data_IF_622778814514
#
_entry.id   IF_622778814514
#
_cell.length_a   1.000
_cell.length_b   1.000
_cell.length_c   1.000
_cell.angle_alpha   90.00
_cell.angle_beta   90.00
_cell.angle_gamma   90.00
#
_symmetry.space_group_name_H-M   'P 1'
#
loop_
_entity.id
_entity.type
_entity.pdbx_description
1 polymer ?
#
# COMPACT_ATOMS: atom_id res chain seq x y z
N UNK A 1 -3.80 13.70 -1.42
CA UNK A 1 -3.09 12.63 -2.44
C UNK A 1 -3.37 11.63 -1.29
N UNK A 2 -2.86 10.10 -1.25
CA UNK A 2 -3.19 9.17 -0.60
C UNK A 2 -2.07 8.38 -1.01
N UNK A 3 -0.93 7.85 0.61
CA UNK A 3 -0.21 6.85 0.58
C UNK A 3 -1.11 5.54 1.25
N UNK A 4 -1.03 5.06 0.67
CA UNK A 4 -1.88 3.57 1.13
C UNK A 4 -0.55 2.18 1.39
N UNK A 5 -0.80 1.68 2.46
CA UNK A 5 0.14 0.51 2.73
C UNK A 5 -1.15 -0.77 3.26
N UNK A 6 -0.80 -1.90 2.42
CA UNK A 6 -1.58 -3.20 1.99
C UNK A 6 -0.84 -4.07 2.72
N UNK A 7 -1.31 -4.42 3.74
CA UNK A 7 -0.50 -6.23 4.19
C UNK A 7 -1.08 -6.96 3.38
N UNK A 8 -0.03 -7.84 2.87
CA UNK A 8 -0.49 -9.24 1.53
C UNK A 8 -0.20 -10.24 2.61
N UNK A 9 -1.14 -11.50 1.54
CA UNK A 9 -0.68 -12.39 2.28
C UNK A 9 -0.51 -13.15 0.95
N UNK A 10 -0.28 -14.84 1.46
CA UNK A 10 -0.06 -15.79 -0.14
C UNK A 10 -1.23 -16.49 0.32
N UNK A 11 -2.06 -17.25 -0.39
CA UNK A 11 -3.19 -18.19 -0.63
C UNK A 11 -2.43 -19.53 -0.62
N UNK A 12 -2.81 -20.38 -0.41
CA UNK A 12 -2.26 -21.65 -0.41
C UNK A 12 -2.46 -22.08 -2.35
N UNK A 13 -3.05 -21.20 -3.16
CA UNK A 13 -2.58 -21.47 -4.37
C UNK A 13 -1.63 -20.75 -5.02
N UNK A 14 -0.73 -19.74 -3.94
CA UNK A 14 0.19 -19.00 -4.33
C UNK A 14 -0.07 -17.59 -5.12
N UNK A 15 -1.45 -17.23 -5.01
CA UNK A 15 -1.88 -16.00 -4.86
C UNK A 15 -1.66 -15.06 -3.97
N UNK A 16 -1.25 -13.74 -4.78
CA UNK A 16 -1.21 -12.60 -4.15
C UNK A 16 -2.60 -12.03 -3.06
N UNK A 17 -2.65 -11.62 -2.34
CA UNK A 17 -4.15 -10.98 -1.71
C UNK A 17 -3.93 -10.32 -0.60
N UNK A 18 -5.13 -9.16 -0.31
CA UNK A 18 -4.89 -8.39 1.03
C UNK A 18 -4.41 -9.69 2.47
N UNK A 19 -3.77 -9.50 3.12
CA UNK A 19 -4.23 -10.37 4.59
C UNK A 19 -5.54 -10.26 5.15
N UNK A 20 -6.28 -8.77 5.15
CA UNK A 20 -7.32 -8.43 5.72
C UNK A 20 -8.58 -9.56 5.22
N UNK A 21 -8.74 -9.86 3.88
CA UNK A 21 -9.45 -10.77 2.67
C UNK A 21 -9.34 -12.27 3.50
N UNK A 22 -8.57 -12.53 4.26
CA UNK A 22 -8.32 -13.98 4.39
C UNK A 22 -7.79 -13.93 5.91
N UNK A 23 -8.27 -14.67 6.28
CA UNK A 23 -7.96 -15.32 8.08
C UNK A 23 -6.18 -15.56 8.05
N UNK A 24 -5.09 -15.13 7.39
CA UNK A 24 -3.53 -15.74 7.05
C UNK A 24 -3.43 -14.25 7.32
N UNK A 25 -2.09 -14.54 8.24
CA UNK A 25 -1.00 -13.19 8.83
C UNK A 25 -0.31 -13.48 7.06
N UNK A 26 -0.03 -11.72 7.70
CA UNK A 26 0.57 -10.77 7.02
C UNK A 26 2.11 -11.15 6.54
N UNK A 27 2.31 -11.52 5.31
CA UNK A 27 3.38 -11.74 4.82
C UNK A 27 5.06 -10.91 4.05
N UNK A 28 4.57 -9.89 3.91
CA UNK A 28 4.62 -8.61 2.69
C UNK A 28 3.68 -7.64 3.20
N UNK A 29 4.38 -6.14 2.27
CA UNK A 29 3.40 -5.04 2.32
C UNK A 29 4.04 -4.23 0.83
N UNK A 30 2.74 -3.99 0.28
CA UNK A 30 2.77 -3.20 -0.52
C UNK A 30 2.02 -1.67 -0.46
N UNK A 31 3.10 -0.65 -0.70
CA UNK A 31 2.92 1.08 -0.67
C UNK A 31 2.91 1.18 -1.73
N UNK A 32 1.36 2.06 -2.02
CA UNK A 32 0.74 2.54 -3.07
C UNK A 32 0.64 4.28 -2.69
N UNK A 33 1.58 4.96 -3.66
CA UNK A 33 0.73 6.28 -4.00
C UNK A 33 -0.90 6.80 -4.83
N UNK A 34 -1.06 7.28 -4.91
CA UNK A 34 -2.46 7.55 -5.38
C UNK A 34 -3.10 8.84 -5.48
N UNK A 35 -3.35 9.64 -6.66
CA UNK A 35 -3.92 10.92 -6.73
C UNK A 35 -4.83 10.99 -6.02
N UNK A 36 -5.69 12.51 -5.75
CA UNK A 36 -6.88 12.86 -5.37
C UNK A 36 -7.99 12.31 -7.18
N UNK A 37 -9.37 12.03 -6.20
CA UNK A 37 -10.13 11.42 -6.92
C UNK A 37 -10.60 12.64 -8.03
N UNK A 38 -10.79 12.40 -9.09
CA UNK A 38 -10.60 13.28 -10.40
C UNK A 38 -12.81 13.76 -10.07
N UNK A 39 -13.03 14.79 -10.82
CA UNK A 39 -14.26 14.84 -10.97
C UNK A 39 -15.27 14.17 -11.57
N UNK A 40 -14.66 12.63 -11.69
CA UNK A 40 -15.49 11.30 -12.36
C UNK A 40 -15.48 10.50 -11.48
N UNK A 41 -14.75 10.88 -10.21
CA UNK A 41 -13.67 9.71 -9.26
C UNK A 41 -13.21 9.23 -9.27
N UNK A 42 -12.50 9.09 -10.94
CA UNK A 42 -11.18 8.21 -10.97
C UNK A 42 -9.73 8.17 -10.10
N UNK A 43 -9.14 7.16 -9.12
CA UNK A 43 -8.15 7.32 -8.90
C UNK A 43 -6.53 6.64 -9.49
N UNK A 44 -6.01 7.76 -9.90
CA UNK A 44 -4.80 7.66 -10.45
C UNK A 44 -3.65 7.34 -9.50
N UNK A 45 -2.96 5.47 -9.31
CA UNK A 45 -2.05 5.07 -8.96
C UNK A 45 -0.82 6.09 -10.11
N UNK A 46 -0.07 6.98 -9.16
CA UNK A 46 1.43 7.14 -8.98
C UNK A 46 2.51 6.68 -9.30
N UNK A 47 2.31 6.04 -8.01
CA UNK A 47 3.57 5.01 -7.87
C UNK A 47 2.76 3.55 -7.13
N UNK A 48 3.75 2.89 -6.91
CA UNK A 48 3.62 1.20 -6.39
C UNK A 48 5.34 0.68 -6.02
N UNK A 49 5.34 0.14 -4.93
CA UNK A 49 6.29 -0.40 -4.06
C UNK A 49 5.90 -1.58 -3.42
N UNK A 50 6.09 -2.92 -4.05
CA UNK A 50 5.79 -4.16 -4.02
C UNK A 50 6.76 -5.11 -3.02
N UNK A 51 5.87 -6.13 -2.27
CA UNK A 51 6.77 -7.47 -1.76
C UNK A 51 8.04 -6.57 -0.75
N UNK A 52 7.44 -5.78 0.01
CA UNK A 52 8.54 -5.13 1.15
C UNK A 52 8.23 -5.82 2.30
N UNK A 53 8.96 -6.10 2.87
CA UNK A 53 9.32 -6.27 4.49
C UNK A 53 8.80 -5.14 5.48
N UNK A 54 7.97 -5.50 6.11
CA UNK A 54 7.54 -4.56 7.23
C UNK A 54 8.29 -3.04 7.81
N UNK A 55 9.96 -3.44 7.84
CA UNK A 55 11.03 -2.27 8.20
C UNK A 55 10.92 -1.72 6.43
N UNK A 56 11.06 -2.08 4.96
CA UNK A 56 11.63 -1.60 3.92
C UNK A 56 10.04 -0.88 3.96
N UNK A 57 8.78 -1.22 4.23
CA UNK A 57 7.17 -0.39 4.04
C UNK A 57 7.77 1.15 4.82
N UNK A 58 8.07 0.82 6.37
CA UNK A 58 8.09 1.81 6.91
C UNK A 58 9.30 2.89 6.51
N UNK A 59 10.38 2.44 5.71
CA UNK A 59 11.62 3.24 5.53
C UNK A 59 10.75 4.33 3.80
N UNK A 60 10.35 2.96 3.26
CA UNK A 60 9.54 3.30 1.97
C UNK A 60 8.29 4.77 2.53
N UNK A 61 7.55 4.54 3.46
CA UNK A 61 6.04 5.32 3.63
C UNK A 61 7.13 6.68 4.23
N UNK A 62 8.06 6.49 4.95
CA UNK A 62 8.65 7.94 5.29
C UNK A 62 9.73 8.27 4.20
N UNK A 63 9.99 7.77 3.36
CA UNK A 63 9.99 8.72 1.56
C UNK A 63 9.56 9.11 1.38
N UNK A 64 8.00 8.53 0.97
CA UNK A 64 6.98 8.97 0.02
C UNK A 64 6.24 10.19 0.77
N UNK A 65 6.61 10.24 2.12
CA UNK A 65 6.07 11.66 3.05
C UNK A 65 7.16 12.76 3.04
N UNK A 66 8.37 12.48 2.74
CA UNK A 66 8.86 13.13 2.39
C UNK A 66 8.87 13.79 1.13
N UNK A 67 8.52 13.45 -0.24
CA UNK A 67 8.34 13.48 -1.55
C UNK A 67 7.01 14.00 -1.52
N UNK A 68 5.77 13.91 -1.00
CA UNK A 68 4.74 14.31 -0.98
C UNK A 68 4.25 14.28 0.18
N UNK A 69 4.52 15.60 0.83
CA UNK A 69 4.10 15.98 2.43
C UNK A 69 2.93 16.11 2.34
N UNK A 70 1.80 16.54 1.33
CA UNK A 70 0.27 17.03 1.74
C UNK A 70 -0.50 15.50 1.87
N UNK A 71 0.53 14.25 1.51
CA UNK A 71 -0.34 13.18 1.33
C UNK A 71 -0.86 12.32 2.69
N UNK A 72 -2.40 11.96 2.96
CA UNK A 72 -2.74 11.22 3.97
C UNK A 72 -2.18 9.86 4.13
N UNK A 73 -1.33 9.51 5.09
CA UNK A 73 -1.04 8.18 4.98
C UNK A 73 -2.09 6.94 5.82
N UNK A 74 -2.74 5.81 5.50
CA UNK A 74 -3.10 5.03 5.34
C UNK A 74 -2.60 3.27 5.52
N UNK A 75 -2.57 2.76 6.44
CA UNK A 75 -2.34 1.42 7.01
C UNK A 75 -3.66 0.81 7.14
N UNK A 76 -3.70 -0.78 5.95
CA UNK A 76 -4.76 -1.35 5.65
C UNK A 76 -4.16 -2.94 5.65
N UNK A 77 -4.08 -3.42 7.58
CA UNK A 77 -3.93 -4.68 7.55
C UNK A 77 -4.96 -5.67 7.34
#
# INVERSE_FOLDING_TARGET
MEIQVFGMAVTPSGDCTIASNIPAPIQFYDVTVSAEPDDDGAIEMIEEHENLTLDEANAMVAAMEQKYPDAGVSWNE
#
